data_IF_682300673251
#
_entry.id   IF_682300673251
#
_cell.length_a   1.000
_cell.length_b   1.000
_cell.length_c   1.000
_cell.angle_alpha   90.00
_cell.angle_beta   90.00
_cell.angle_gamma   90.00
#
_symmetry.space_group_name_H-M   'P 1'
#
loop_
_entity.id
_entity.type
_entity.pdbx_description
1 polymer ?
#
# COMPACT_ATOMS: atom_id res chain seq x y z
N UNK A 1 -29.97 25.32 3.87
CA UNK A 1 -28.82 25.80 3.00
C UNK A 1 -27.48 25.19 3.10
N UNK A 2 -27.21 24.38 3.56
CA UNK A 2 -25.59 24.19 4.09
C UNK A 2 -24.65 22.63 4.10
N UNK A 3 -25.81 22.34 2.69
CA UNK A 3 -25.09 20.90 2.85
C UNK A 3 -24.40 20.79 0.93
N UNK A 4 -24.09 21.62 0.12
CA UNK A 4 -24.00 21.78 -0.91
C UNK A 4 -22.51 22.21 -1.22
N UNK A 5 -21.53 23.04 -0.13
CA UNK A 5 -20.22 23.55 -0.55
C UNK A 5 -19.28 22.93 -0.65
N UNK A 6 -18.94 21.63 0.45
CA UNK A 6 -18.10 21.03 0.17
C UNK A 6 -17.46 20.33 -1.41
N UNK A 7 -18.53 19.66 -1.58
CA UNK A 7 -18.44 18.92 -2.81
C UNK A 7 -17.63 19.90 -4.19
N UNK A 8 -18.02 21.04 -4.29
CA UNK A 8 -17.87 22.41 -5.46
C UNK A 8 -16.43 22.73 -5.21
N UNK A 9 -16.22 22.83 -3.65
CA UNK A 9 -14.56 23.10 -3.40
C UNK A 9 -13.70 21.93 -3.82
N UNK A 10 -14.26 20.75 -3.52
CA UNK A 10 -13.13 19.52 -3.95
C UNK A 10 -13.13 19.39 -5.71
N UNK A 11 -14.12 19.65 -6.38
CA UNK A 11 -13.99 19.45 -7.63
C UNK A 11 -13.24 20.88 -8.25
N UNK A 12 -13.22 21.98 -7.83
CA UNK A 12 -12.69 22.89 -8.49
C UNK A 12 -10.76 22.69 -7.76
N UNK A 13 -10.83 22.08 -6.40
CA UNK A 13 -9.56 22.16 -6.06
C UNK A 13 -8.63 21.06 -6.41
N UNK A 14 -9.57 19.70 -6.85
CA UNK A 14 -8.88 18.49 -7.13
C UNK A 14 -9.43 18.01 -8.52
N UNK A 15 -8.68 17.60 -9.36
CA UNK A 15 -9.21 16.97 -10.48
C UNK A 15 -7.96 15.38 -10.23
N UNK A 16 -8.63 14.71 -10.77
CA UNK A 16 -8.29 13.20 -10.88
C UNK A 16 -7.03 13.19 -12.05
N UNK A 17 -5.39 13.61 -11.52
CA UNK A 17 -4.36 13.96 -11.81
C UNK A 17 -3.29 12.24 -12.01
N UNK A 18 -2.87 12.11 -12.81
CA UNK A 18 -1.89 10.94 -12.97
C UNK A 18 -1.00 11.36 -11.66
N UNK A 19 -0.97 10.53 -10.64
CA UNK A 19 -0.24 10.69 -9.75
C UNK A 19 1.25 10.89 -9.34
N UNK A 20 2.08 10.50 -10.91
CA UNK A 20 3.01 9.99 -10.92
C UNK A 20 3.80 10.42 -12.48
N UNK A 21 3.35 11.04 -13.24
CA UNK A 21 3.87 10.83 -14.88
C UNK A 21 5.14 10.34 -15.33
N UNK A 22 5.90 10.23 -14.09
CA UNK A 22 7.52 9.59 -14.51
C UNK A 22 7.50 8.25 -14.84
N UNK A 23 8.28 8.09 -15.42
CA UNK A 23 8.89 6.24 -15.91
C UNK A 23 9.35 5.26 -15.17
N UNK A 24 9.49 6.02 -13.89
CA UNK A 24 9.58 5.50 -12.35
C UNK A 24 8.21 5.52 -11.75
N UNK A 25 7.36 6.10 -11.59
CA UNK A 25 5.98 5.71 -11.37
C UNK A 25 5.02 4.81 -12.24
N UNK A 26 5.24 4.90 -13.59
CA UNK A 26 4.86 3.73 -14.11
C UNK A 26 5.59 2.18 -13.96
N UNK A 27 6.80 2.33 -13.35
CA UNK A 27 7.66 0.77 -13.14
C UNK A 27 6.64 0.79 -12.12
N UNK A 28 6.65 1.70 -11.02
CA UNK A 28 6.04 1.06 -9.86
C UNK A 28 4.67 0.60 -9.81
N UNK A 29 4.10 1.11 -10.86
CA UNK A 29 2.37 0.36 -11.04
C UNK A 29 2.81 -0.59 -11.66
N UNK A 30 3.52 -0.83 -12.95
CA UNK A 30 3.44 -2.28 -13.34
C UNK A 30 3.82 -3.53 -12.30
N UNK A 31 4.76 -3.25 -11.69
CA UNK A 31 5.98 -3.52 -10.56
C UNK A 31 4.79 -4.36 -9.51
N UNK A 32 3.60 -3.03 -9.32
CA UNK A 32 2.38 -3.86 -8.13
C UNK A 32 1.70 -5.00 -8.90
N UNK A 33 1.03 -4.38 -10.05
CA UNK A 33 0.05 -5.21 -10.81
C UNK A 33 0.69 -6.24 -11.23
N UNK A 34 2.20 -6.63 -11.65
CA UNK A 34 2.89 -7.95 -11.62
C UNK A 34 2.71 -8.52 -10.27
N UNK A 35 3.24 -8.07 -9.19
CA UNK A 35 3.15 -8.67 -7.75
C UNK A 35 2.20 -9.11 -7.79
N UNK A 36 0.87 -8.22 -7.74
CA UNK A 36 -0.28 -8.56 -7.84
C UNK A 36 -0.99 -9.84 -8.24
N UNK A 37 -0.46 -10.21 -9.23
CA UNK A 37 -1.11 -11.34 -11.00
C UNK A 37 -0.34 -12.16 -10.18
N UNK A 38 0.95 -12.51 -9.34
CA UNK A 38 2.24 -13.29 -8.96
C UNK A 38 1.06 -13.48 -8.09
N UNK A 39 0.32 -12.99 -7.02
CA UNK A 39 0.10 -13.08 -6.08
C UNK A 39 -1.45 -14.18 -6.34
N UNK A 40 -2.08 -13.75 -6.90
CA UNK A 40 -3.58 -14.24 -7.20
C UNK A 40 -2.98 -15.70 -7.89
N UNK A 41 -1.82 -16.09 -9.11
CA UNK A 41 -1.49 -17.33 -9.44
C UNK A 41 -1.06 -17.92 -8.14
N UNK A 42 -0.50 -17.84 -7.38
CA UNK A 42 -0.30 -18.46 -5.67
C UNK A 42 -1.63 -18.81 -5.28
N UNK A 43 -2.72 -17.40 -5.29
CA UNK A 43 -3.56 -17.90 -4.16
C UNK A 43 -4.66 -19.23 -5.26
N UNK A 44 -4.73 -19.16 -6.29
CA UNK A 44 -5.47 -20.80 -6.48
C UNK A 44 -4.23 -22.13 -6.56
N UNK A 45 -2.97 -22.09 -6.31
CA UNK A 45 -2.04 -23.13 -5.95
C UNK A 45 -2.28 -23.43 -4.67
N UNK A 46 -2.23 -22.69 -3.55
CA UNK A 46 -2.18 -22.93 -2.13
C UNK A 46 -3.46 -22.77 -1.80
N UNK A 47 -3.99 -23.73 -0.70
CA UNK A 47 -4.84 -23.90 0.53
C UNK A 47 -4.94 -23.44 1.71
N UNK A 48 -5.81 -23.13 2.78
CA UNK A 48 -5.78 -22.92 3.81
C UNK A 48 -5.26 -21.26 4.31
N UNK A 49 -4.68 -21.33 4.91
CA UNK A 49 -4.07 -20.20 5.47
C UNK A 49 -3.27 -19.04 4.57
N UNK A 50 -2.29 -20.03 3.66
CA UNK A 50 -1.57 -19.64 2.59
C UNK A 50 -2.33 -18.77 1.51
N UNK A 51 -3.42 -19.75 1.59
CA UNK A 51 -4.75 -18.70 0.15
C UNK A 51 -5.01 -17.49 0.51
N UNK A 52 -5.12 -17.69 1.61
CA UNK A 52 -5.93 -16.49 2.19
C UNK A 52 -4.89 -14.93 2.43
N UNK A 53 -3.80 -15.41 2.75
CA UNK A 53 -2.46 -14.36 3.09
C UNK A 53 -2.43 -13.86 1.36
N UNK A 54 -2.51 -15.18 0.70
CA UNK A 54 -1.86 -14.36 -0.89
C UNK A 54 -3.20 -13.29 -1.49
N UNK A 55 -4.37 -13.45 -1.34
CA UNK A 55 -5.50 -13.10 -1.88
C UNK A 55 -5.11 -11.72 -0.67
N UNK A 56 -5.13 -11.36 0.42
CA UNK A 56 -4.72 -10.00 0.96
C UNK A 56 -4.03 -9.41 0.22
N UNK A 57 -2.68 -9.87 0.07
CA UNK A 57 -1.88 -9.12 -0.67
C UNK A 57 -2.18 -9.19 -1.87
N UNK A 58 -2.55 -9.90 -2.73
CA UNK A 58 -3.01 -9.08 -4.23
C UNK A 58 -4.26 -7.82 -4.03
N UNK A 59 -5.31 -8.35 -2.92
CA UNK A 59 -6.32 -6.60 -3.04
C UNK A 59 -5.24 -5.67 -2.20
N UNK A 60 -4.05 -5.77 -1.68
CA UNK A 60 -3.54 -4.77 -0.77
C UNK A 60 -2.64 -4.05 -2.48
N UNK A 61 -2.11 -5.10 -3.12
CA UNK A 61 -1.26 -4.32 -4.52
C UNK A 61 -2.08 -4.20 -5.48
N UNK A 62 -3.47 -4.78 -5.61
CA UNK A 62 -4.09 -3.68 -6.42
C UNK A 62 -4.73 -2.39 -6.17
N UNK A 63 -5.55 -2.49 -4.68
CA UNK A 63 -5.38 -1.28 -3.84
C UNK A 63 -4.39 0.10 -4.39
N UNK A 64 -3.01 -0.23 -3.86
CA UNK A 64 -1.63 0.44 -4.04
C UNK A 64 -1.77 0.93 -5.35
N UNK A 65 -2.00 0.02 -6.84
CA UNK A 65 -1.97 0.11 -8.20
C UNK A 65 -3.27 1.67 -7.99
N UNK A 66 -4.12 1.37 -7.59
CA UNK A 66 -5.54 1.89 -7.76
C UNK A 66 -4.95 3.50 -7.22
N UNK A 67 -4.41 3.50 -6.12
CA UNK A 67 -4.21 4.47 -5.16
C UNK A 67 -3.02 5.53 -6.16
N UNK A 68 -2.04 4.91 -6.52
CA UNK A 68 -0.99 5.22 -6.74
C UNK A 68 -1.39 6.56 -8.47
N UNK A 69 -2.21 5.70 -9.53
CA UNK A 69 -2.92 6.18 -10.12
C UNK A 69 -3.79 7.64 -10.14
N UNK A 70 -4.73 7.33 -8.81
CA UNK A 70 -5.63 8.26 -8.71
C UNK A 70 -5.00 9.30 -7.52
N UNK A 71 -4.03 9.45 -7.36
CA UNK A 71 -3.04 10.02 -6.17
C UNK A 71 -4.24 10.13 -5.23
N UNK A 72 -4.96 8.93 -4.04
CA UNK A 72 -6.34 9.30 -3.65
C UNK A 72 -5.44 10.44 -2.20
N UNK A 73 -4.60 10.20 -1.72
CA UNK A 73 -4.27 11.09 -0.30
C UNK A 73 -3.75 12.22 -0.77
N UNK A 74 -3.99 13.42 -2.16
CA UNK A 74 -4.23 14.50 -2.56
C UNK A 74 -5.45 15.14 -2.21
N UNK A 75 -6.52 13.66 -3.30
CA UNK A 75 -7.92 13.97 -3.04
C UNK A 75 -8.44 14.26 -1.58
N UNK A 76 -8.14 13.27 -0.67
CA UNK A 76 -7.98 13.16 0.72
C UNK A 76 -8.00 14.63 1.18
N UNK A 77 -6.68 14.91 1.00
CA UNK A 77 -6.17 16.43 1.84
C UNK A 77 -6.84 17.60 1.16
N UNK A 78 -7.23 17.41 0.03
CA UNK A 78 -8.28 18.43 -0.63
C UNK A 78 -9.35 18.37 0.37
N UNK A 79 -10.06 17.49 0.43
CA UNK A 79 -11.44 17.26 1.16
C UNK A 79 -11.31 17.42 2.24
N UNK A 80 -9.97 17.67 3.06
CA UNK A 80 -9.92 17.78 4.38
C UNK A 80 -10.18 18.96 4.87
N UNK A 81 -9.07 19.90 3.43
CA UNK A 81 -9.18 21.21 3.48
C UNK A 81 -10.25 21.89 3.24
N UNK A 82 -10.81 21.56 2.50
CA UNK A 82 -12.64 21.85 2.06
C UNK A 82 -13.71 22.12 3.45
N UNK A 83 -13.24 20.68 4.22
CA UNK A 83 -13.88 20.73 5.36
C UNK A 83 -13.59 21.04 6.09
N UNK A 84 -12.17 21.64 6.20
CA UNK A 84 -11.78 22.43 7.72
C UNK A 84 -11.82 23.71 6.99
N UNK A 85 -11.75 24.80 5.91
CA UNK A 85 -12.27 25.78 6.09
C UNK A 85 -13.78 26.23 5.94
N UNK A 86 -15.00 25.03 5.41
CA UNK A 86 -16.22 25.40 5.58
C UNK A 86 -16.48 25.30 7.17
N UNK A 87 -15.86 24.32 8.19
CA UNK A 87 -16.36 24.52 9.34
C UNK A 87 -15.74 25.25 10.30
N UNK A 88 -14.74 26.58 9.83
CA UNK A 88 -13.79 27.45 10.22
C UNK A 88 -12.43 26.70 11.11
N UNK A 89 -12.56 25.84 11.19
CA UNK A 89 -11.08 25.06 12.21
C UNK A 89 -9.90 24.79 11.48
N UNK A 90 -9.71 25.21 10.00
CA UNK A 90 -8.27 25.28 9.34
C UNK A 90 -7.25 25.78 9.93
N UNK A 91 -7.32 26.82 10.65
CA UNK A 91 -6.01 27.12 11.94
C UNK A 91 -5.85 25.75 12.42
N UNK A 92 -6.96 24.81 12.98
CA UNK A 92 -6.13 23.69 13.75
C UNK A 92 -6.23 22.66 13.10
N UNK A 93 -5.95 22.49 12.14
CA UNK A 93 -5.74 21.39 11.25
C UNK A 93 -4.95 20.42 11.69
N UNK A 94 -3.16 20.63 12.13
CA UNK A 94 -2.50 19.93 12.84
C UNK A 94 -2.74 18.87 13.62
N UNK A 95 -3.77 18.91 14.94
CA UNK A 95 -4.16 17.73 15.59
C UNK A 95 -4.80 16.63 14.16
N UNK A 96 -5.18 17.37 13.55
CA UNK A 96 -5.81 16.23 12.71
C UNK A 96 -5.15 15.32 11.90
N UNK A 97 -4.12 16.03 11.87
CA UNK A 97 -3.30 15.14 10.87
C UNK A 97 -2.52 14.44 11.22
N UNK A 98 -2.04 14.83 12.94
CA UNK A 98 -1.48 14.44 13.86
C UNK A 98 -1.92 12.91 14.06
N UNK A 99 -3.57 12.54 14.22
CA UNK A 99 -4.36 11.73 14.61
C UNK A 99 -3.99 10.46 13.41
N UNK A 100 -4.35 11.34 12.35
CA UNK A 100 -4.20 10.73 11.04
C UNK A 100 -3.04 9.94 10.63
N UNK A 101 -2.08 10.12 10.96
CA UNK A 101 -0.94 9.83 11.02
C UNK A 101 -0.69 8.71 11.77
N UNK A 102 -1.17 8.49 13.29
CA UNK A 102 -0.93 8.01 14.26
C UNK A 102 -2.02 6.59 14.15
N UNK A 103 -2.91 6.99 13.28
CA UNK A 103 -3.95 6.11 12.83
C UNK A 103 -3.74 4.74 11.98
N UNK A 104 -2.73 5.63 10.84
CA UNK A 104 -2.54 4.93 10.19
C UNK A 104 -0.58 3.83 10.28
N UNK A 105 0.05 4.80 11.24
CA UNK A 105 0.57 4.05 11.75
C UNK A 105 0.70 2.51 12.54
N UNK A 106 0.07 2.59 13.75
CA UNK A 106 -0.69 2.01 14.53
C UNK A 106 -1.40 0.69 13.40
N UNK A 107 -1.89 1.09 12.48
CA UNK A 107 -2.97 0.28 12.17
C UNK A 107 -1.97 -0.45 11.30
N UNK A 108 -1.03 -0.53 10.52
CA UNK A 108 0.14 -0.69 9.60
C UNK A 108 0.87 -2.00 10.42
N UNK A 109 1.02 -1.29 12.07
CA UNK A 109 2.10 -2.46 12.66
C UNK A 109 0.93 -3.49 13.35
N UNK A 110 -0.42 -3.32 13.66
CA UNK A 110 -0.99 -4.22 14.03
C UNK A 110 -1.34 -5.22 13.05
N UNK A 111 -1.48 -4.83 11.79
CA UNK A 111 -2.04 -5.60 10.40
C UNK A 111 -0.36 -6.19 10.45
N UNK A 112 0.59 -5.66 10.51
CA UNK A 112 1.86 -6.23 10.09
C UNK A 112 2.33 -7.41 11.23
N UNK A 113 1.92 -7.03 12.79
CA UNK A 113 2.07 -8.11 13.58
C UNK A 113 1.15 -9.02 13.70
N UNK A 114 -0.12 -9.02 13.80
CA UNK A 114 -0.98 -9.84 13.40
C UNK A 114 -0.72 -11.15 12.02
N UNK A 115 -0.52 -10.77 11.55
CA UNK A 115 -0.13 -11.28 9.94
C UNK A 115 1.29 -12.25 10.32
N UNK A 116 2.09 -11.92 11.18
CA UNK A 116 3.43 -12.25 11.36
C UNK A 116 3.14 -13.15 12.40
N UNK A 117 2.29 -13.02 13.42
CA UNK A 117 2.14 -14.04 14.36
C UNK A 117 1.32 -15.07 13.73
N UNK A 118 0.30 -14.73 12.83
CA UNK A 118 -0.65 -16.03 12.83
C UNK A 118 0.13 -16.78 11.93
N UNK A 119 0.79 -16.66 10.87
CA UNK A 119 1.49 -16.86 9.88
C UNK A 119 3.07 -17.86 10.54
N UNK A 120 3.28 -17.51 11.84
CA UNK A 120 4.55 -18.46 12.14
C UNK A 120 4.95 -19.77 12.26
N UNK A 121 3.94 -20.46 11.82
CA UNK A 121 4.06 -21.79 11.56
C UNK A 121 4.82 -21.86 9.81
N UNK A 122 4.30 -20.95 9.19
CA UNK A 122 4.36 -21.03 7.51
C UNK A 122 6.12 -20.38 7.27
N UNK A 123 6.67 -19.72 8.03
CA UNK A 123 7.49 -18.38 7.97
C UNK A 123 8.58 -18.93 7.17
N UNK A 124 8.76 -19.97 6.98
CA UNK A 124 10.08 -20.82 6.42
C UNK A 124 9.97 -20.31 4.70
N UNK A 125 8.56 -20.51 4.86
CA UNK A 125 8.01 -20.32 3.00
C UNK A 125 7.78 -19.42 2.59
N UNK A 126 6.99 -18.25 3.61
CA UNK A 126 6.24 -16.75 3.28
C UNK A 126 7.46 -15.74 3.78
N UNK A 127 8.22 -15.87 4.40
CA UNK A 127 9.25 -14.60 5.45
C UNK A 127 9.45 -13.60 4.29
N UNK A 128 10.09 -13.55 2.94
CA UNK A 128 10.35 -12.66 2.11
C UNK A 128 9.13 -12.13 1.64
N UNK A 129 7.86 -12.34 2.00
CA UNK A 129 6.81 -11.67 1.22
C UNK A 129 6.26 -11.43 2.28
N UNK A 130 6.59 -11.37 3.80
CA UNK A 130 5.91 -10.86 4.90
C UNK A 130 7.24 -9.63 4.86
N UNK A 131 8.15 -9.82 4.73
CA UNK A 131 9.15 -9.20 4.67
C UNK A 131 8.87 -7.64 3.95
N UNK A 132 8.68 -8.14 2.69
CA UNK A 132 8.22 -7.12 1.80
C UNK A 132 6.79 -6.32 2.25
N UNK A 133 5.67 -7.21 2.35
CA UNK A 133 4.82 -6.39 2.93
C UNK A 133 4.89 -5.30 4.59
N UNK A 134 5.69 -5.92 5.14
CA UNK A 134 6.34 -4.71 5.93
C UNK A 134 6.74 -3.46 5.42
N UNK A 135 8.14 -3.63 4.37
CA UNK A 135 8.65 -2.52 3.44
C UNK A 135 7.49 -1.84 2.96
N UNK A 136 6.22 -2.55 2.40
CA UNK A 136 4.61 -1.83 2.20
C UNK A 136 4.49 -1.11 3.11
N UNK A 137 3.74 -1.41 3.93
CA UNK A 137 3.16 -1.03 5.04
C UNK A 137 4.46 0.53 5.36
N UNK A 138 5.39 0.33 5.62
CA UNK A 138 6.14 1.46 6.01
C UNK A 138 6.13 2.35 5.21
N UNK A 139 6.50 2.16 3.95
CA UNK A 139 6.21 3.05 2.79
C UNK A 139 4.56 3.78 2.70
N UNK A 140 3.57 3.03 2.87
CA UNK A 140 2.86 3.83 3.20
C UNK A 140 2.51 5.11 4.46
N UNK A 141 3.00 4.28 5.42
CA UNK A 141 2.91 4.91 6.58
C UNK A 141 4.06 6.18 6.73
N UNK A 142 5.26 6.25 5.92
CA UNK A 142 6.19 7.28 6.02
C UNK A 142 5.17 8.43 4.14
N UNK A 143 4.46 7.71 3.54
CA UNK A 143 3.90 9.07 2.61
C UNK A 143 2.79 9.58 3.12
N UNK A 144 1.71 9.02 4.10
CA UNK A 144 0.75 9.40 4.64
C UNK A 144 1.53 10.38 6.01
N UNK A 145 2.73 10.38 6.94
CA UNK A 145 3.27 10.96 7.69
C UNK A 145 3.65 12.71 6.95
N UNK A 146 3.41 13.17 5.65
CA UNK A 146 3.84 13.64 5.23
C UNK A 146 5.27 14.48 5.55
N UNK A 147 6.53 13.79 4.81
CA UNK A 147 7.53 14.49 4.87
C UNK A 147 8.65 15.76 5.58
N UNK A 148 7.89 16.63 5.40
CA UNK A 148 8.23 18.19 5.99
C UNK A 148 8.20 18.22 7.76
N UNK A 149 7.60 16.76 8.25
CA UNK A 149 7.28 16.53 10.04
C UNK A 149 8.85 15.70 10.81
N UNK A 150 8.77 14.96 9.46
CA UNK A 150 10.08 13.85 10.17
C UNK A 150 11.13 14.25 10.17
N UNK A 151 11.38 14.98 8.51
CA UNK A 151 12.53 15.98 8.29
C UNK A 151 13.25 16.69 9.36
N UNK A 152 11.97 17.41 9.82
CA UNK A 152 12.05 18.40 11.02
C UNK A 152 12.76 17.76 12.94
N UNK A 153 12.21 16.65 12.69
CA UNK A 153 12.39 15.44 13.59
C UNK A 153 13.84 14.92 13.92
N UNK A 154 14.16 14.83 12.66
CA UNK A 154 15.32 13.29 12.39
C UNK A 154 16.38 14.09 11.91
N UNK A 155 16.48 15.64 11.04
CA UNK A 155 17.46 16.73 11.23
C UNK A 155 19.01 15.95 10.23
N UNK A 156 18.24 14.70 9.39
CA UNK A 156 19.20 13.81 8.09
C UNK A 156 18.72 14.78 6.73
N UNK A 157 19.28 15.23 6.00
CA UNK A 157 18.60 15.30 4.61
C UNK A 157 18.84 13.75 3.75
N UNK A 158 18.73 12.54 4.02
CA UNK A 158 18.71 12.05 3.32
C UNK A 158 18.14 12.07 2.12
N UNK A 159 18.76 11.63 0.78
CA UNK A 159 17.93 11.72 -0.31
C UNK A 159 16.44 11.32 -0.80
N UNK A 160 16.08 12.19 -0.01
CA UNK A 160 14.31 11.24 0.09
C UNK A 160 13.68 11.22 -0.56
N UNK A 161 13.94 11.29 -2.20
CA UNK A 161 12.93 10.44 -3.39
C UNK A 161 13.88 8.68 -3.09
N UNK A 162 15.00 8.79 -3.23
CA UNK A 162 15.59 7.29 -3.18
C UNK A 162 15.26 6.49 -2.57
N UNK A 163 15.36 6.33 -1.14
CA UNK A 163 14.59 5.44 0.22
C UNK A 163 13.77 5.27 0.18
N UNK A 164 12.88 6.34 -0.10
CA UNK A 164 11.27 5.87 -0.82
C UNK A 164 10.90 4.36 -1.98
N UNK A 165 11.79 4.95 -2.89
CA UNK A 165 11.76 4.06 -3.90
C UNK A 165 12.33 2.56 -3.90
N UNK A 166 13.06 2.97 -2.73
CA UNK A 166 14.03 1.50 -2.23
C UNK A 166 13.15 0.96 -1.32
N UNK A 167 12.15 1.24 -0.38
CA UNK A 167 11.21 0.73 -0.05
C UNK A 167 10.16 0.02 -0.81
N UNK A 168 9.62 1.08 -1.21
CA UNK A 168 8.34 0.31 -2.44
C UNK A 168 8.90 -0.40 -3.17
N UNK A 169 9.92 -0.23 -4.31
CA UNK A 169 10.11 -1.35 -5.16
C UNK A 169 10.81 -2.65 -4.45
N UNK A 170 11.59 -2.52 -3.58
CA UNK A 170 12.18 -3.48 -2.82
C UNK A 170 11.13 -4.35 -1.96
N UNK A 171 10.49 -3.74 -1.02
CA UNK A 171 8.91 -4.48 -0.62
C UNK A 171 8.28 -5.27 -2.18
N UNK A 172 7.81 -4.69 -2.80
CA UNK A 172 7.35 -5.05 -4.27
C UNK A 172 7.90 -6.55 -4.87
N UNK A 173 9.55 -6.51 -4.98
CA UNK A 173 10.24 -7.52 -5.54
C UNK A 173 10.32 -8.49 -4.48
N UNK A 174 10.49 -8.25 -3.36
CA UNK A 174 10.62 -9.66 -2.37
C UNK A 174 9.00 -10.05 -2.24
N UNK A 175 8.01 -9.70 -2.40
CA UNK A 175 6.88 -10.40 -2.36
C UNK A 175 7.14 -11.16 -4.08
N UNK A 176 7.15 -10.78 -5.17
CA UNK A 176 7.09 -11.04 -6.27
C UNK A 176 8.24 -12.04 -6.61
N UNK A 177 9.46 -11.79 -5.88
CA UNK A 177 10.51 -12.96 -5.92
C UNK A 177 9.83 -14.04 -5.01
N UNK A 178 9.27 -14.17 -3.87
CA UNK A 178 8.88 -14.83 -3.15
C UNK A 178 7.46 -15.75 -3.70
N UNK A 179 6.64 -15.15 -4.36
CA UNK A 179 5.38 -15.64 -4.89
C UNK A 179 5.87 -16.89 -6.35
N UNK A 180 7.02 -16.28 -7.39
CA UNK A 180 7.75 -16.74 -8.18
C UNK A 180 8.24 -18.05 -7.75
N UNK A 181 9.04 -18.23 -6.40
CA UNK A 181 9.50 -19.01 -5.82
C UNK A 181 8.92 -20.29 -5.58
N UNK A 182 7.58 -20.08 -5.18
CA UNK A 182 6.55 -20.41 -4.87
C UNK A 182 5.60 -21.50 -5.91
N UNK A 183 5.68 -20.70 -6.66
CA UNK A 183 5.09 -21.17 -8.04
C UNK A 183 5.83 -21.92 -8.84
N UNK A 184 6.92 -21.67 -9.30
CA UNK A 184 8.36 -22.47 -9.63
C UNK A 184 8.47 -23.90 -8.79
N UNK A 185 8.48 -24.05 -7.65
CA UNK A 185 8.76 -25.27 -6.88
C UNK A 185 7.09 -25.53 -6.12
N UNK A 186 6.05 -25.59 -7.16
CA UNK A 186 4.66 -26.62 -6.37
C UNK A 186 4.48 -26.76 -7.96
N UNK A 187 4.60 -28.37 -8.14
CA UNK A 187 4.30 -28.62 -9.60
C UNK A 187 2.57 -28.96 -9.68
N UNK A 188 2.16 -28.09 -11.29
CA UNK A 188 1.30 -28.06 -11.35
C UNK A 188 0.57 -29.20 -11.32
N UNK A 189 -0.39 -29.09 -9.95
CA UNK A 189 -0.85 -30.74 -9.69
C UNK A 189 -2.32 -31.02 -10.92
N UNK A 190 -1.59 -31.72 -11.68
CA UNK A 190 -2.95 -32.49 -12.99
C UNK A 190 -4.08 -33.32 -11.73
N UNK A 191 -4.44 -32.72 -11.40
CA UNK A 191 -5.95 -33.08 -10.79
C UNK A 191 -6.89 -33.59 -12.12
N UNK A 192 -6.47 -35.05 -12.61
CA UNK A 192 -8.05 -35.93 -12.78
C UNK A 192 -8.10 -35.44 -14.18
N UNK A 193 -7.38 -36.23 -15.17
CA UNK A 193 -8.01 -37.28 -16.45
C UNK A 193 -8.17 -38.63 -16.11
N UNK A 194 -9.08 -38.94 -15.39
CA UNK A 194 -9.72 -40.76 -15.22
C UNK A 194 -10.69 -40.58 -16.49
N UNK A 195 -10.85 -41.36 -17.00
CA UNK A 195 -11.87 -41.33 -18.15
C UNK A 195 -12.29 -42.61 -17.08
N UNK A 196 -13.29 -42.88 -16.63
CA UNK A 196 -14.76 -43.35 -16.25
C UNK A 196 -15.88 -43.06 -17.22
#
# INVERSE_FOLDING_TARGET
MALNIPWTCVFTTWSPTIGDPTVMGWVTVASYLLAGILSVLVFFRKTGRQRIFWLILAVILFALTVNKQLDLQSALTAIGRCVAKAQGWYAERRPFQIKFIIFIVLTSFLIAAFLIWTMRRELAHIWLALLGLVFLLAFVAIRAAGFHHIDRLIGYQINNIRMNWVMELGGIAMIAANGLYLLLRTPKNKKSVAPQ
#
